data_IF_882379686090
#
_entry.id   IF_882379686090
#
_cell.length_a   1.000
_cell.length_b   1.000
_cell.length_c   1.000
_cell.angle_alpha   90.00
_cell.angle_beta   90.00
_cell.angle_gamma   90.00
#
_symmetry.space_group_name_H-M   'P 1'
#
loop_
_entity.id
_entity.type
_entity.pdbx_description
1 polymer ?
#
# COMPACT_ATOMS: atom_id res chain seq x y z
N UNK A 1 40.09 54.50 5.89
CA UNK A 1 38.95 54.20 5.47
C UNK A 1 39.26 53.19 3.81
N UNK A 2 39.01 51.76 3.26
CA UNK A 2 39.06 51.20 2.13
C UNK A 2 37.85 50.74 2.43
N UNK A 3 36.61 51.27 0.99
CA UNK A 3 35.52 50.34 0.58
C UNK A 3 36.47 49.25 -0.34
N UNK A 4 36.23 48.35 -0.11
CA UNK A 4 36.78 47.28 -0.77
C UNK A 4 35.70 47.07 -1.76
N UNK A 5 35.58 47.70 -2.86
CA UNK A 5 34.30 47.98 -3.90
C UNK A 5 34.48 46.22 -4.81
N UNK A 6 34.28 45.09 -4.30
CA UNK A 6 33.81 43.92 -5.04
C UNK A 6 33.73 44.29 -6.31
N UNK A 7 34.33 43.94 -7.48
CA UNK A 7 34.06 43.84 -8.97
C UNK A 7 32.67 43.25 -9.61
N UNK A 8 31.92 44.19 -10.43
CA UNK A 8 30.64 44.03 -10.57
C UNK A 8 30.37 42.29 -11.17
N UNK A 9 31.23 41.93 -11.70
CA UNK A 9 31.49 40.11 -12.22
C UNK A 9 31.12 39.04 -10.73
N UNK A 10 31.68 39.54 -9.46
CA UNK A 10 31.79 38.89 -8.49
C UNK A 10 30.54 38.88 -8.22
N UNK A 11 29.61 40.25 -7.99
CA UNK A 11 28.50 40.73 -7.47
C UNK A 11 27.52 39.84 -8.23
N UNK A 12 27.87 39.12 -9.60
CA UNK A 12 26.48 38.67 -10.43
C UNK A 12 26.55 37.01 -10.19
N UNK A 13 27.71 36.88 -9.82
CA UNK A 13 28.43 35.34 -9.92
C UNK A 13 27.54 34.91 -8.03
N UNK A 14 28.06 35.71 -6.82
CA UNK A 14 27.42 35.24 -5.50
C UNK A 14 25.79 35.52 -5.69
N UNK A 15 25.22 36.35 -6.79
CA UNK A 15 23.80 36.85 -6.80
C UNK A 15 22.86 35.18 -7.35
N UNK A 16 24.02 34.97 -8.75
CA UNK A 16 23.46 33.70 -9.35
C UNK A 16 23.57 32.71 -8.21
N UNK A 17 24.68 32.06 -7.37
CA UNK A 17 24.85 31.26 -6.21
C UNK A 17 24.06 31.38 -5.24
N UNK A 18 23.44 32.14 -4.92
CA UNK A 18 22.68 32.65 -3.74
C UNK A 18 21.39 32.31 -4.19
N UNK A 19 20.87 32.84 -5.85
CA UNK A 19 19.46 32.22 -6.09
C UNK A 19 19.35 30.93 -6.47
N UNK A 20 20.64 30.19 -6.66
CA UNK A 20 20.18 29.10 -6.89
C UNK A 20 20.10 27.98 -5.73
N UNK A 21 20.71 28.08 -5.01
CA UNK A 21 20.91 28.06 -3.07
C UNK A 21 19.57 28.19 -2.76
N UNK A 22 18.77 29.10 -2.79
CA UNK A 22 17.19 29.11 -2.57
C UNK A 22 16.12 28.67 -3.02
N UNK A 23 16.71 28.00 -4.55
CA UNK A 23 15.84 27.20 -5.14
C UNK A 23 15.98 26.09 -4.82
N UNK A 24 17.13 25.35 -4.52
CA UNK A 24 17.43 24.31 -3.83
C UNK A 24 16.63 23.83 -2.43
N UNK A 25 17.01 24.89 -1.52
CA UNK A 25 16.20 25.10 0.24
C UNK A 25 14.99 25.02 -0.44
N UNK A 26 14.56 25.76 -1.27
CA UNK A 26 12.45 25.96 -1.81
C UNK A 26 12.01 24.04 -2.43
N UNK A 27 12.66 23.49 -2.54
CA UNK A 27 12.34 22.27 -3.21
C UNK A 27 12.45 21.12 -2.80
N UNK A 28 13.90 21.57 -1.76
CA UNK A 28 14.38 20.06 -0.67
C UNK A 28 12.64 19.96 0.26
N UNK A 29 12.27 21.09 0.46
CA UNK A 29 10.84 20.10 1.67
C UNK A 29 9.62 20.17 0.55
N UNK A 30 9.90 20.12 -0.68
CA UNK A 30 8.43 19.58 -1.82
C UNK A 30 8.84 18.18 -1.92
N UNK A 31 9.78 17.74 -1.91
CA UNK A 31 9.72 15.89 -1.59
C UNK A 31 8.98 15.91 -0.15
N UNK A 32 7.37 16.26 -0.38
CA UNK A 32 6.84 15.85 0.28
C UNK A 32 7.00 13.71 0.51
N UNK A 33 7.66 13.23 1.19
CA UNK A 33 7.66 11.48 1.24
C UNK A 33 5.91 11.83 1.30
N UNK A 34 5.81 10.83 0.10
CA UNK A 34 4.26 10.28 0.01
C UNK A 34 3.94 9.43 0.97
N UNK A 35 3.10 9.90 2.38
CA UNK A 35 3.07 9.15 3.99
C UNK A 35 1.70 8.93 2.98
N UNK A 36 1.97 8.11 3.88
CA UNK A 36 0.05 7.03 3.77
C UNK A 36 -0.82 7.79 4.23
N UNK A 37 -1.95 8.63 4.11
CA UNK A 37 -2.88 10.01 4.63
C UNK A 37 -3.92 8.45 4.77
N UNK A 38 -3.66 7.09 4.67
CA UNK A 38 -5.17 6.48 4.80
C UNK A 38 -4.96 5.85 6.28
N UNK A 39 -5.58 6.21 7.21
CA UNK A 39 -5.63 5.53 8.63
C UNK A 39 -6.49 4.00 8.67
N UNK A 40 -7.16 3.75 7.60
CA UNK A 40 -7.99 2.18 8.21
C UNK A 40 -7.37 1.47 7.66
N UNK A 41 -6.96 0.29 9.02
CA UNK A 41 -6.14 -0.74 8.80
C UNK A 41 -6.79 -2.10 8.75
N UNK A 42 -8.58 -1.99 8.49
CA UNK A 42 -9.35 -3.09 8.80
C UNK A 42 -9.54 -3.32 7.67
N UNK A 43 -9.33 -4.56 6.76
CA UNK A 43 -9.55 -4.68 5.34
C UNK A 43 -11.61 -4.64 4.59
N UNK A 44 -11.91 -4.65 6.03
CA UNK A 44 -13.43 -4.70 5.92
C UNK A 44 -14.55 -3.51 6.27
N UNK A 45 -13.69 -2.89 6.59
CA UNK A 45 -13.75 -1.15 6.62
C UNK A 45 -13.81 -0.43 5.22
N UNK A 46 -15.00 0.22 5.02
CA UNK A 46 -14.88 1.08 4.01
C UNK A 46 -13.66 2.49 4.03
N UNK A 47 -12.77 2.61 2.76
CA UNK A 47 -11.84 3.38 3.10
C UNK A 47 -11.85 4.08 1.46
N UNK A 48 -11.56 5.43 1.24
CA UNK A 48 -11.19 6.03 -0.01
C UNK A 48 -9.49 5.96 0.43
N UNK A 49 -8.94 5.62 -0.92
CA UNK A 49 -7.65 5.40 -0.95
C UNK A 49 -7.31 6.32 -2.42
N UNK A 50 -5.73 7.03 -2.44
CA UNK A 50 -5.29 7.33 -3.34
C UNK A 50 -3.62 6.77 -3.62
N UNK A 51 -2.96 7.56 -4.61
CA UNK A 51 -1.67 7.27 -4.74
C UNK A 51 -0.88 7.30 -3.70
N UNK A 52 -0.23 6.30 -3.30
CA UNK A 52 0.69 6.88 -2.26
C UNK A 52 -0.30 6.20 -0.86
N UNK A 53 -1.31 6.38 -0.98
CA UNK A 53 -2.00 5.29 0.57
C UNK A 53 -1.82 3.75 0.53
N UNK A 54 -1.48 3.56 1.46
CA UNK A 54 -1.97 2.14 1.86
C UNK A 54 -2.87 1.40 2.02
N UNK A 55 -3.31 0.60 1.30
CA UNK A 55 -4.57 -0.02 1.51
C UNK A 55 -4.82 -1.29 2.09
N UNK A 56 -5.70 -1.58 3.03
CA UNK A 56 -5.94 -3.18 3.81
C UNK A 56 -6.32 -4.11 2.68
N UNK A 57 -5.86 -5.03 2.78
CA UNK A 57 -6.81 -5.83 1.81
C UNK A 57 -6.15 -7.62 2.79
N UNK A 58 -7.63 -8.01 2.48
CA UNK A 58 -7.38 -9.39 3.01
C UNK A 58 -8.07 -10.74 2.45
N UNK A 59 -7.17 -11.81 2.52
CA UNK A 59 -7.38 -13.05 1.67
C UNK A 59 -7.61 -13.83 2.99
N UNK A 60 -9.23 -14.77 2.85
CA UNK A 60 -10.06 -15.77 3.45
C UNK A 60 -9.64 -16.72 3.13
N UNK A 61 -9.50 -18.06 3.27
CA UNK A 61 -8.79 -19.56 2.85
C UNK A 61 -9.77 -20.18 3.87
N UNK A 62 -10.52 -20.98 3.07
CA UNK A 62 -11.53 -21.89 3.72
C UNK A 62 -12.16 -22.64 2.68
N UNK A 63 -13.15 -23.82 3.34
CA UNK A 63 -13.54 -24.67 2.72
C UNK A 63 -15.23 -23.55 1.66
N UNK A 64 -15.31 -24.18 0.29
CA UNK A 64 -16.16 -23.75 -0.36
C UNK A 64 -17.44 -23.81 0.08
N UNK A 65 -17.96 -24.06 1.26
CA UNK A 65 -19.10 -24.28 1.64
C UNK A 65 -19.51 -23.17 2.92
N UNK A 66 -17.94 -23.10 3.16
CA UNK A 66 -18.20 -21.88 4.45
C UNK A 66 -18.43 -20.76 4.08
N UNK A 67 -18.02 -20.29 2.62
CA UNK A 67 -18.63 -18.95 2.59
C UNK A 67 -20.13 -18.66 2.45
N UNK A 68 -20.95 -19.69 2.40
CA UNK A 68 -22.09 -19.63 2.18
C UNK A 68 -23.65 -20.18 3.25
N UNK A 69 -24.26 -18.93 3.58
CA UNK A 69 -25.42 -18.65 4.34
C UNK A 69 -26.52 -19.07 3.47
N UNK A 70 -27.37 -20.08 4.22
CA UNK A 70 -29.14 -20.24 3.34
C UNK A 70 -28.85 -20.66 1.70
N UNK A 71 -28.08 -20.98 1.07
CA UNK A 71 -27.65 -21.38 -0.33
C UNK A 71 -26.80 -20.10 -0.73
N UNK A 72 -27.26 -18.92 -0.16
CA UNK A 72 -26.41 -17.32 -0.92
C UNK A 72 -24.92 -17.92 -0.32
N UNK A 73 -24.12 -17.29 -1.31
CA UNK A 73 -22.87 -16.66 -1.35
C UNK A 73 -22.65 -15.47 -0.86
N UNK A 74 -21.59 -15.41 0.46
CA UNK A 74 -21.48 -14.11 0.91
C UNK A 74 -19.88 -13.63 1.13
N UNK A 75 -19.71 -12.19 0.76
CA UNK A 75 -18.73 -11.95 0.99
C UNK A 75 -17.50 -12.13 2.09
N UNK A 76 -16.17 -12.75 2.26
CA UNK A 76 -15.70 -12.81 3.58
C UNK A 76 -15.79 -11.68 4.66
N UNK A 77 -16.46 -10.52 4.54
CA UNK A 77 -16.46 -9.66 5.51
C UNK A 77 -17.87 -9.66 6.28
N UNK A 78 -18.91 -10.81 5.87
CA UNK A 78 -20.18 -11.53 6.50
C UNK A 78 -20.33 -11.92 7.59
N UNK A 79 -20.11 -11.33 8.83
CA UNK A 79 -20.20 -11.84 10.21
C UNK A 79 -20.96 -13.20 10.08
N UNK A 80 -21.97 -13.22 9.08
CA UNK A 80 -22.74 -14.58 9.26
C UNK A 80 -22.16 -15.70 8.71
N UNK A 81 -21.00 -15.58 8.46
CA UNK A 81 -20.73 -16.33 7.81
C UNK A 81 -19.34 -17.04 8.59
N UNK A 82 -18.95 -16.62 9.95
CA UNK A 82 -18.30 -17.11 11.38
C UNK A 82 -17.05 -18.09 10.82
N UNK A 83 -16.11 -16.97 9.63
CA UNK A 83 -14.88 -17.70 9.12
C UNK A 83 -13.89 -18.30 10.08
N UNK A 84 -13.90 -17.44 11.16
CA UNK A 84 -13.06 -17.88 11.98
C UNK A 84 -13.09 -18.60 13.43
N UNK A 85 -14.42 -19.11 13.41
CA UNK A 85 -15.49 -20.26 14.32
C UNK A 85 -14.44 -21.27 13.16
N UNK A 86 -15.09 -21.72 12.17
CA UNK A 86 -14.86 -22.52 11.18
C UNK A 86 -13.46 -22.89 11.09
N UNK A 87 -12.55 -22.13 11.37
CA UNK A 87 -11.13 -22.71 11.47
C UNK A 87 -10.52 -22.03 9.97
N UNK A 88 -10.96 -20.83 9.18
CA UNK A 88 -10.21 -20.62 7.97
C UNK A 88 -8.93 -19.83 8.25
N UNK A 89 -8.60 -19.47 7.19
CA UNK A 89 -7.48 -19.01 7.58
C UNK A 89 -7.16 -17.53 6.57
N UNK A 90 -6.67 -16.10 7.41
CA UNK A 90 -6.95 -14.90 7.42
C UNK A 90 -5.49 -14.58 7.57
N UNK A 91 -5.25 -13.62 5.83
CA UNK A 91 -3.84 -13.04 5.45
C UNK A 91 -4.44 -11.83 5.08
N UNK A 92 -3.74 -10.80 6.10
CA UNK A 92 -3.67 -9.52 6.00
C UNK A 92 -2.71 -8.85 5.18
N UNK A 93 -2.85 -8.14 4.38
CA UNK A 93 -1.68 -7.31 3.71
C UNK A 93 -2.11 -5.68 3.21
N UNK A 94 -0.88 -4.74 3.75
CA UNK A 94 -0.92 -3.28 3.23
C UNK A 94 -0.13 -2.81 2.02
N UNK A 95 -0.41 -2.92 1.11
CA UNK A 95 0.55 -2.48 -0.40
C UNK A 95 0.34 -0.96 0.15
N UNK A 96 1.04 -0.37 -0.98
CA UNK A 96 0.60 0.92 -1.75
C UNK A 96 -0.07 1.35 -2.85
N UNK A 97 -0.99 2.21 -3.13
CA UNK A 97 -1.72 2.37 -4.01
C UNK A 97 -0.41 2.41 -5.45
N UNK A 98 -0.88 2.38 -6.48
CA UNK A 98 0.36 1.79 -7.56
C UNK A 98 1.66 1.17 -7.48
N UNK A 99 1.47 0.78 -6.06
CA UNK A 99 2.77 -0.80 -6.00
C UNK A 99 2.23 -2.33 -6.44
N UNK A 100 3.45 -2.87 -7.22
CA UNK A 100 3.08 -4.43 -7.26
C UNK A 100 3.67 -5.40 -6.38
N UNK A 101 2.55 -5.60 -6.13
CA UNK A 101 3.06 -6.78 -4.35
C UNK A 101 2.86 -8.34 -4.89
N UNK A 102 3.73 -9.21 -4.29
CA UNK A 102 3.95 -10.63 -4.31
C UNK A 102 3.14 -11.21 -3.35
N UNK A 103 1.88 -11.90 -3.16
CA UNK A 103 1.45 -12.48 -2.42
C UNK A 103 2.13 -14.42 -2.51
N UNK A 104 2.93 -14.33 -1.61
CA UNK A 104 3.10 -15.98 -1.13
C UNK A 104 2.15 -16.73 -0.13
N UNK A 105 1.05 -17.70 -0.22
CA UNK A 105 0.24 -18.62 0.89
C UNK A 105 1.13 -19.96 0.67
N UNK A 106 1.48 -20.08 2.11
CA UNK A 106 2.19 -21.18 2.61
C UNK A 106 0.56 -22.24 3.18
N UNK A 107 0.46 -23.18 2.07
CA UNK A 107 -0.35 -23.88 2.04
C UNK A 107 0.13 -25.27 3.19
N UNK A 108 1.25 -25.25 3.76
CA UNK A 108 1.79 -26.95 4.41
C UNK A 108 1.60 -26.66 5.96
N UNK A 109 0.84 -25.69 6.06
CA UNK A 109 0.78 -25.06 7.73
C UNK A 109 -0.37 -26.27 8.09
N UNK A 110 0.08 -27.43 9.36
CA UNK A 110 -1.27 -28.04 9.77
C UNK A 110 -2.97 -27.44 9.58
N UNK A 111 -3.96 -28.08 9.29
CA UNK A 111 -4.92 -27.40 8.84
C UNK A 111 -5.39 -27.66 7.50
N UNK A 112 -4.72 -28.10 6.27
CA UNK A 112 -5.03 -28.62 5.18
C UNK A 112 -6.14 -27.49 4.07
N UNK A 113 -5.20 -26.38 3.91
CA UNK A 113 -5.61 -25.80 2.66
C UNK A 113 -5.45 -26.29 1.19
N UNK A 114 -5.97 -27.27 0.43
CA UNK A 114 -5.50 -27.41 -0.85
C UNK A 114 -6.53 -26.58 -1.29
N UNK A 115 -6.00 -25.62 -2.39
CA UNK A 115 -6.47 -25.03 -3.33
C UNK A 115 -6.56 -25.39 -4.47
N UNK A 116 -7.86 -25.38 -5.28
CA UNK A 116 -8.69 -26.18 -6.21
C UNK A 116 -7.35 -26.15 -7.56
N UNK A 117 -6.46 -27.09 -7.61
CA UNK A 117 -5.80 -27.24 -8.92
C UNK A 117 -6.56 -26.90 -10.08
N UNK A 118 -7.06 -26.08 -10.75
CA UNK A 118 -6.97 -26.13 -11.61
C UNK A 118 -6.24 -26.71 -13.25
N UNK A 119 -6.79 -27.77 -13.73
CA UNK A 119 -5.65 -28.45 -14.47
C UNK A 119 -6.52 -27.51 -15.77
N UNK A 120 -6.14 -27.20 -16.26
CA UNK A 120 -6.33 -26.61 -17.56
C UNK A 120 -5.65 -27.72 -18.34
N UNK A 121 -7.28 -28.57 -18.99
CA UNK A 121 -6.84 -29.80 -20.09
C UNK A 121 -6.99 -28.90 -21.24
N UNK A 122 -5.85 -28.33 -21.83
CA UNK A 122 -5.26 -28.14 -22.84
C UNK A 122 -6.05 -29.06 -23.93
N UNK A 123 -6.82 -28.40 -25.07
CA UNK A 123 -7.29 -29.49 -26.49
C UNK A 123 -6.16 -29.85 -26.94
#
# INVERSE_FOLDING_TARGET
MAVATLSSRSRRACAEAASVLLVLLVIAPSVAAGGDTNGVYEPCADAAVQRGDGFTFGVAFAARGDFFSGGVQLSPCDGRLSLASKGAKLAVFRPEVDEISLLTVNTSAAGGFDPMVYTHEEP
#
